data_IF_962639689252
#
_entry.id   IF_962639689252
#
_cell.length_a   1.000
_cell.length_b   1.000
_cell.length_c   1.000
_cell.angle_alpha   90.00
_cell.angle_beta   90.00
_cell.angle_gamma   90.00
#
_symmetry.space_group_name_H-M   'P 1'
#
loop_
_entity.id
_entity.type
_entity.pdbx_description
1 polymer ?
#
# COMPACT_ATOMS: atom_id res chain seq x y z
N UNK A 1 27.41 -14.36 -65.54
CA UNK A 1 27.20 -13.44 -64.06
C UNK A 1 26.85 -14.47 -63.16
N UNK A 2 27.32 -14.45 -62.13
CA UNK A 2 26.74 -15.79 -60.96
C UNK A 2 26.69 -14.59 -59.99
N UNK A 3 26.04 -14.98 -59.29
CA UNK A 3 25.59 -14.29 -57.77
C UNK A 3 25.62 -15.49 -56.59
N UNK A 4 26.01 -15.14 -55.74
CA UNK A 4 26.08 -16.16 -54.24
C UNK A 4 25.87 -15.04 -53.46
N UNK A 5 24.77 -15.66 -52.65
CA UNK A 5 24.38 -15.12 -51.26
C UNK A 5 23.89 -16.27 -50.80
N UNK A 6 23.76 -15.92 -49.73
CA UNK A 6 23.09 -17.23 -48.35
C UNK A 6 21.84 -16.40 -47.42
N UNK A 7 21.60 -17.80 -47.77
CA UNK A 7 20.34 -17.65 -46.37
C UNK A 7 20.70 -16.76 -45.01
N UNK A 8 20.27 -16.51 -43.91
CA UNK A 8 21.23 -15.71 -42.72
C UNK A 8 19.58 -16.01 -42.08
N UNK A 9 19.73 -15.78 -40.78
CA UNK A 9 19.41 -16.07 -39.33
C UNK A 9 19.45 -14.49 -38.83
N UNK A 10 19.49 -14.03 -38.59
CA UNK A 10 19.12 -12.95 -37.56
C UNK A 10 17.94 -12.14 -36.60
N UNK A 11 19.12 -11.80 -35.21
CA UNK A 11 17.66 -10.78 -34.42
C UNK A 11 16.41 -9.70 -35.19
N UNK A 12 15.41 -10.15 -34.42
CA UNK A 12 14.23 -9.66 -35.33
C UNK A 12 14.40 -7.61 -35.36
N UNK A 13 14.96 -7.01 -33.99
CA UNK A 13 15.90 -5.84 -33.95
C UNK A 13 17.06 -5.61 -34.59
N UNK A 14 17.59 -6.28 -35.87
CA UNK A 14 18.69 -6.06 -36.47
C UNK A 14 18.31 -5.09 -37.75
N UNK A 15 19.51 -4.38 -38.12
CA UNK A 15 19.39 -3.34 -39.63
C UNK A 15 19.32 -4.12 -40.80
N UNK A 16 18.49 -4.87 -41.34
CA UNK A 16 17.82 -5.00 -42.68
C UNK A 16 18.99 -4.25 -43.48
N UNK A 17 19.01 -3.46 -43.25
CA UNK A 17 19.94 -2.22 -44.12
C UNK A 17 21.33 -2.27 -44.21
N UNK A 18 22.06 -3.36 -43.18
CA UNK A 18 23.09 -3.44 -42.77
C UNK A 18 24.03 -4.89 -43.36
N UNK A 19 23.95 -4.75 -44.79
CA UNK A 19 24.71 -5.76 -45.70
C UNK A 19 25.67 -6.23 -44.63
N UNK A 20 26.56 -5.57 -43.84
CA UNK A 20 27.27 -6.77 -43.42
C UNK A 20 26.82 -7.84 -41.99
N UNK A 21 25.67 -7.60 -41.65
CA UNK A 21 24.88 -8.75 -40.79
C UNK A 21 23.86 -9.26 -41.75
N UNK A 22 23.42 -8.79 -42.79
CA UNK A 22 22.36 -9.59 -43.58
C UNK A 22 22.91 -10.33 -44.63
N UNK A 23 24.06 -10.06 -45.16
CA UNK A 23 24.79 -10.56 -46.43
C UNK A 23 24.61 -10.07 -47.43
N UNK A 24 25.87 -9.64 -48.37
CA UNK A 24 26.14 -9.08 -49.48
C UNK A 24 26.15 -9.80 -50.50
N UNK A 25 26.08 -9.48 -51.77
CA UNK A 25 26.53 -10.08 -53.31
C UNK A 25 28.04 -9.84 -53.38
N UNK A 26 28.24 -11.51 -53.11
CA UNK A 26 30.22 -11.16 -53.48
C UNK A 26 30.00 -12.06 -54.49
N UNK A 27 31.37 -11.32 -54.98
CA UNK A 27 31.38 -12.26 -56.35
C UNK A 27 30.84 -12.30 -57.75
N UNK A 28 29.59 -10.79 -57.36
CA UNK A 28 29.29 -10.05 -58.73
C UNK A 28 30.36 -10.14 -60.03
N UNK A 29 30.52 -11.09 -61.17
CA UNK A 29 31.37 -10.42 -62.01
C UNK A 29 30.71 -11.15 -63.74
N UNK A 30 31.36 -10.04 -64.67
CA UNK A 30 30.64 -10.62 -66.17
C UNK A 30 31.73 -10.87 -66.69
N UNK A 31 31.94 -11.41 -67.87
CA UNK A 31 32.92 -11.81 -68.54
C UNK A 31 33.28 -10.76 -69.76
N UNK A 32 32.01 -10.19 -69.71
CA UNK A 32 31.93 -8.97 -71.39
C UNK A 32 32.13 -7.30 -70.68
N UNK A 33 31.60 -7.07 -69.39
CA UNK A 33 31.34 -5.88 -69.11
C UNK A 33 32.33 -5.65 -67.32
N UNK A 34 32.78 -4.88 -67.24
CA UNK A 34 33.33 -4.51 -65.97
C UNK A 34 32.24 -3.16 -65.34
N UNK A 35 31.39 -2.88 -65.53
CA UNK A 35 30.23 -1.82 -65.20
C UNK A 35 29.29 -2.84 -64.42
N UNK A 36 29.46 -2.88 -63.33
CA UNK A 36 28.21 -3.87 -62.65
C UNK A 36 27.58 -3.31 -61.37
N UNK A 37 26.21 -3.10 -61.60
CA UNK A 37 25.08 -2.39 -60.45
C UNK A 37 24.19 -3.93 -59.70
N UNK A 38 24.67 -3.05 -58.49
CA UNK A 38 23.94 -4.52 -57.90
C UNK A 38 22.48 -3.61 -56.67
N UNK A 39 21.47 -4.06 -56.56
CA UNK A 39 20.48 -3.44 -56.18
C UNK A 39 19.54 -4.83 -55.56
N UNK A 40 18.57 -4.20 -54.56
CA UNK A 40 17.80 -5.55 -53.33
C UNK A 40 16.21 -4.53 -53.47
N UNK A 41 15.73 -5.40 -53.04
CA UNK A 41 14.33 -5.47 -52.87
C UNK A 41 13.93 -6.20 -51.72
N UNK A 42 13.14 -6.19 -50.70
CA UNK A 42 12.93 -6.39 -49.30
C UNK A 42 11.49 -6.97 -49.48
N UNK A 43 10.99 -8.36 -49.54
CA UNK A 43 8.99 -8.38 -49.45
C UNK A 43 9.54 -9.38 -47.69
N UNK A 44 8.39 -9.27 -46.82
CA UNK A 44 8.38 -9.27 -45.50
C UNK A 44 7.18 -10.19 -45.63
N UNK A 45 6.95 -11.82 -45.17
CA UNK A 45 6.11 -12.49 -44.90
C UNK A 45 5.59 -12.03 -43.59
N UNK A 46 4.48 -11.50 -43.30
CA UNK A 46 3.88 -11.61 -41.82
C UNK A 46 2.97 -12.80 -41.44
N UNK A 47 3.57 -13.31 -40.60
CA UNK A 47 3.08 -14.29 -39.71
C UNK A 47 1.69 -13.76 -38.97
N UNK A 48 0.88 -14.16 -38.69
CA UNK A 48 -0.48 -13.93 -37.76
C UNK A 48 0.15 -14.19 -36.49
N UNK A 49 1.25 -14.72 -35.67
CA UNK A 49 1.76 -14.46 -34.71
C UNK A 49 2.46 -13.04 -34.03
N UNK A 50 2.20 -13.18 -32.58
CA UNK A 50 3.36 -12.48 -32.16
C UNK A 50 4.52 -12.53 -31.95
N UNK A 51 4.58 -13.50 -32.00
CA UNK A 51 6.21 -13.26 -31.76
C UNK A 51 7.03 -12.93 -33.58
N UNK A 52 7.52 -11.97 -33.45
CA UNK A 52 8.26 -11.69 -34.97
C UNK A 52 9.10 -12.40 -35.20
N UNK A 53 9.52 -13.54 -34.80
CA UNK A 53 10.73 -14.39 -34.84
C UNK A 53 9.85 -15.37 -36.64
N UNK A 54 8.55 -15.33 -36.59
CA UNK A 54 8.23 -16.13 -37.18
C UNK A 54 8.07 -15.41 -38.81
N UNK A 55 8.67 -14.65 -39.00
CA UNK A 55 8.78 -13.65 -40.01
C UNK A 55 9.93 -13.92 -40.90
N UNK A 56 9.98 -13.93 -42.03
CA UNK A 56 10.62 -14.74 -43.33
C UNK A 56 11.15 -13.18 -44.01
N UNK A 57 11.95 -12.72 -44.47
CA UNK A 57 12.18 -11.28 -45.71
C UNK A 57 13.05 -11.87 -46.38
N UNK A 58 12.06 -12.50 -48.06
CA UNK A 58 12.75 -12.36 -49.32
C UNK A 58 13.15 -11.38 -49.85
N UNK A 59 14.80 -11.20 -49.66
CA UNK A 59 15.41 -10.05 -50.27
C UNK A 59 15.63 -11.24 -52.01
N UNK A 60 15.24 -9.84 -52.78
CA UNK A 60 15.56 -10.30 -54.55
C UNK A 60 16.49 -9.25 -54.55
N UNK A 61 17.91 -9.82 -54.87
CA UNK A 61 18.99 -9.32 -55.48
C UNK A 61 19.04 -8.99 -56.89
N UNK A 62 19.26 -7.88 -57.80
CA UNK A 62 19.33 -7.88 -58.65
C UNK A 62 20.58 -7.21 -59.53
N UNK A 63 21.63 -7.95 -60.38
CA UNK A 63 22.80 -7.43 -60.72
C UNK A 63 22.66 -7.21 -62.14
N UNK A 64 22.96 -5.97 -62.40
CA UNK A 64 23.22 -5.34 -63.88
C UNK A 64 24.11 -5.47 -64.55
N UNK A 65 24.84 -5.54 -65.70
CA UNK A 65 25.52 -4.82 -66.56
C UNK A 65 25.66 -3.50 -67.23
N UNK A 66 26.72 -3.52 -67.61
CA UNK A 66 26.81 -1.91 -68.12
C UNK A 66 26.01 -1.90 -69.36
N UNK A 67 25.85 -3.05 -69.83
CA UNK A 67 24.65 -3.10 -71.47
C UNK A 67 23.64 -3.08 -71.16
N UNK A 68 22.79 -3.56 -69.59
CA UNK A 68 21.45 -3.49 -69.16
C UNK A 68 21.18 -4.84 -69.16
N UNK A 69 22.15 -5.92 -69.47
CA UNK A 69 21.29 -7.76 -69.15
C UNK A 69 21.82 -7.38 -67.53
N UNK A 70 20.30 -8.14 -66.85
CA UNK A 70 20.01 -8.52 -65.40
C UNK A 70 19.97 -9.86 -65.18
N UNK A 71 20.46 -10.14 -64.20
CA UNK A 71 20.33 -11.73 -63.29
C UNK A 71 19.75 -11.63 -62.12
N UNK A 72 18.90 -11.76 -61.33
CA UNK A 72 18.53 -11.97 -60.49
C UNK A 72 18.31 -13.42 -59.18
N UNK A 73 18.59 -13.22 -58.03
CA UNK A 73 18.78 -14.56 -57.16
C UNK A 73 18.05 -13.73 -55.77
N UNK A 74 17.71 -15.21 -55.04
CA UNK A 74 16.39 -14.72 -53.92
C UNK A 74 17.46 -15.31 -52.77
N UNK A 75 17.65 -14.26 -51.99
CA UNK A 75 17.73 -14.73 -50.40
C UNK A 75 16.96 -14.73 -49.20
N UNK A 76 16.93 -15.90 -48.26
CA UNK A 76 16.11 -15.70 -47.16
C UNK A 76 16.33 -15.47 -46.14
N UNK A 77 15.93 -14.39 -45.14
CA UNK A 77 16.56 -13.72 -43.66
C UNK A 77 15.51 -14.37 -42.91
N UNK A 78 15.72 -15.24 -42.38
CA UNK A 78 14.62 -15.80 -41.24
C UNK A 78 15.00 -14.69 -39.91
N UNK A 79 14.14 -14.26 -39.33
CA UNK A 79 13.98 -13.42 -37.82
C UNK A 79 14.03 -14.01 -36.77
N UNK A 80 14.73 -13.99 -35.57
CA UNK A 80 14.48 -14.83 -34.65
C UNK A 80 14.74 -13.60 -33.78
N UNK A 81 14.09 -14.56 -32.33
CA UNK A 81 14.24 -13.55 -30.96
C UNK A 81 14.34 -14.49 -29.89
N UNK A 82 15.30 -14.16 -29.45
CA UNK A 82 16.15 -15.16 -28.61
C UNK A 82 16.69 -14.20 -27.43
N UNK A 83 16.21 -13.04 -27.26
CA UNK A 83 15.87 -11.86 -26.40
C UNK A 83 15.21 -11.85 -25.21
N UNK A 84 15.44 -11.95 -24.06
CA UNK A 84 14.20 -11.98 -23.09
C UNK A 84 14.13 -10.57 -22.56
N UNK A 85 12.73 -9.95 -22.40
CA UNK A 85 12.48 -8.99 -21.81
C UNK A 85 13.59 -8.11 -21.20
N UNK A 86 13.65 -6.70 -21.36
CA UNK A 86 14.67 -6.29 -20.41
C UNK A 86 13.88 -5.39 -19.24
N UNK A 87 14.20 -5.44 -18.13
CA UNK A 87 13.31 -4.97 -16.96
C UNK A 87 14.85 -4.17 -15.89
N UNK A 88 14.15 -2.97 -16.03
CA UNK A 88 14.84 -2.02 -15.30
C UNK A 88 14.20 -1.41 -13.90
N UNK A 89 14.48 -2.06 -12.94
CA UNK A 89 14.39 -2.14 -11.18
C UNK A 89 14.83 -1.93 -10.06
N UNK A 90 14.15 -1.33 -9.02
CA UNK A 90 14.19 -1.30 -7.87
C UNK A 90 14.63 -2.75 -7.07
N UNK A 91 15.73 -3.13 -6.65
CA UNK A 91 15.86 -4.21 -5.92
C UNK A 91 14.84 -4.19 -4.15
N UNK A 92 15.53 -3.46 -3.91
CA UNK A 92 15.18 -3.28 -2.34
C UNK A 92 14.22 -2.07 -2.18
N UNK A 93 12.93 -2.09 -1.77
CA UNK A 93 11.71 -1.10 -1.45
C UNK A 93 11.49 -0.77 -0.14
N UNK A 94 11.15 0.15 0.11
CA UNK A 94 10.40 0.56 1.47
C UNK A 94 9.51 1.57 1.14
N UNK A 95 8.36 1.11 1.72
CA UNK A 95 7.29 2.03 1.51
C UNK A 95 6.97 2.17 3.00
N UNK A 96 5.95 3.58 3.33
CA UNK A 96 5.87 4.54 4.09
C UNK A 96 4.26 4.55 4.47
N UNK A 97 3.53 4.21 5.01
CA UNK A 97 2.22 4.60 5.22
C UNK A 97 1.17 4.30 4.26
N UNK A 98 1.63 2.94 3.45
CA UNK A 98 0.77 2.74 2.36
C UNK A 98 -0.43 1.95 3.16
N UNK A 99 -1.62 2.15 3.08
CA UNK A 99 -2.83 1.98 3.57
C UNK A 99 -3.30 1.07 2.53
N UNK A 100 -2.70 0.92 1.48
CA UNK A 100 -3.16 -0.60 0.47
C UNK A 100 -2.37 -1.93 1.18
N UNK A 101 -3.76 -2.86 1.28
CA UNK A 101 -3.31 -4.12 1.55
C UNK A 101 -2.51 -4.72 0.16
N UNK A 102 -2.64 -4.25 -0.97
CA UNK A 102 -2.32 -5.00 -2.25
C UNK A 102 -1.18 -3.85 -2.51
N UNK A 103 -0.24 -4.00 -2.79
CA UNK A 103 1.52 -3.09 -3.29
C UNK A 103 1.03 -3.60 -4.58
N UNK A 104 1.38 -2.65 -5.44
CA UNK A 104 1.40 -2.59 -6.86
C UNK A 104 2.06 -3.62 -7.67
N UNK A 105 2.03 -4.10 -8.67
CA UNK A 105 2.85 -5.15 -9.17
C UNK A 105 3.90 -4.59 -10.14
N UNK A 106 3.94 -2.87 -10.19
CA UNK A 106 4.90 -2.27 -10.85
C UNK A 106 5.45 -1.61 -9.86
N UNK A 107 5.21 -1.90 -8.70
CA UNK A 107 6.32 -0.70 -7.20
C UNK A 107 7.93 -0.82 -7.61
N UNK A 108 8.74 -0.11 -7.91
CA UNK A 108 9.99 0.35 -8.00
C UNK A 108 10.63 -0.57 -9.69
N UNK A 109 9.67 -0.59 -10.20
CA UNK A 109 9.95 -0.84 -12.07
C UNK A 109 9.94 0.63 -12.45
N UNK A 110 10.83 1.11 -13.08
CA UNK A 110 10.73 2.12 -13.82
C UNK A 110 10.35 1.99 -15.32
N UNK A 111 11.22 0.82 -16.11
CA UNK A 111 11.12 0.54 -17.24
C UNK A 111 10.80 -0.86 -17.71
N UNK A 112 10.26 -1.72 -18.99
CA UNK A 112 10.01 -2.72 -19.38
C UNK A 112 9.79 -2.86 -20.65
N UNK A 113 10.48 -3.07 -21.53
CA UNK A 113 10.83 -3.27 -22.93
C UNK A 113 10.93 -4.50 -23.80
N UNK A 114 10.81 -5.27 -24.52
CA UNK A 114 11.01 -5.73 -25.21
C UNK A 114 11.34 -5.43 -26.73
N UNK A 115 12.26 -5.51 -27.80
CA UNK A 115 12.72 -5.02 -29.46
C UNK A 115 11.55 -5.69 -30.15
N UNK A 116 11.33 -7.26 -29.92
CA UNK A 116 10.87 -8.10 -30.92
C UNK A 116 9.30 -8.58 -30.40
N UNK A 117 8.86 -8.34 -29.65
CA UNK A 117 7.32 -9.10 -29.17
C UNK A 117 6.85 -8.26 -28.29
N UNK A 118 5.74 -8.16 -27.40
CA UNK A 118 4.88 -8.17 -26.55
C UNK A 118 5.38 -9.08 -25.36
N UNK A 119 4.89 -8.63 -24.47
CA UNK A 119 5.43 -9.29 -22.91
C UNK A 119 4.18 -9.97 -22.14
N UNK A 120 4.18 -10.92 -21.66
CA UNK A 120 3.33 -11.20 -20.26
C UNK A 120 4.13 -10.76 -19.02
N UNK A 121 3.74 -11.11 -18.13
CA UNK A 121 4.60 -11.42 -16.71
C UNK A 121 3.09 -12.31 -15.55
N UNK A 122 3.59 -12.99 -14.50
CA UNK A 122 3.63 -13.78 -14.01
C UNK A 122 4.22 -12.92 -12.06
N UNK A 123 3.43 -12.61 -11.23
CA UNK A 123 3.90 -11.98 -9.56
C UNK A 123 3.75 -13.32 -8.77
N UNK A 124 4.44 -13.43 -8.07
CA UNK A 124 4.83 -14.58 -6.71
C UNK A 124 5.33 -13.52 -5.25
N UNK A 125 4.35 -13.38 -4.23
CA UNK A 125 4.40 -12.96 -3.24
C UNK A 125 4.70 -14.08 -2.18
N UNK A 126 6.22 -13.58 -1.44
CA UNK A 126 6.20 -14.55 -0.53
C UNK A 126 6.56 -13.75 0.89
N UNK A 127 5.48 -13.41 1.58
CA UNK A 127 5.41 -12.67 3.02
C UNK A 127 6.54 -13.28 4.35
N UNK A 128 7.04 -12.82 4.53
CA UNK A 128 7.89 -13.03 5.51
C UNK A 128 7.94 -11.65 6.85
N UNK A 129 7.74 -12.14 8.23
CA UNK A 129 7.81 -11.59 8.80
C UNK A 129 6.46 -10.26 9.21
N UNK A 130 5.88 -10.85 10.44
CA UNK A 130 4.53 -10.01 10.78
C UNK A 130 5.27 -9.33 11.84
N UNK A 131 5.68 -8.11 11.71
CA UNK A 131 5.44 -7.00 12.82
C UNK A 131 4.08 -6.35 13.10
N UNK A 132 3.96 -6.20 14.24
CA UNK A 132 2.62 -5.20 14.01
C UNK A 132 2.55 -3.60 13.56
N UNK A 133 3.51 -3.20 12.66
CA UNK A 133 3.89 -2.39 12.51
C UNK A 133 4.55 -2.06 11.01
N UNK A 134 4.89 -3.19 10.85
CA UNK A 134 5.45 -3.61 9.29
C UNK A 134 5.22 -5.18 8.76
N UNK A 135 5.58 -5.17 7.92
CA UNK A 135 5.82 -6.20 7.24
C UNK A 135 7.02 -6.26 5.50
N UNK A 136 7.33 -7.66 5.78
CA UNK A 136 8.11 -8.29 4.37
C UNK A 136 7.60 -8.74 3.70
N UNK A 137 8.08 -8.42 2.12
CA UNK A 137 7.79 -9.48 1.07
C UNK A 137 8.56 -9.91 0.59
N UNK A 138 8.86 -10.52 -0.36
CA UNK A 138 9.82 -11.22 -1.54
C UNK A 138 9.19 -11.36 -2.31
N UNK A 139 9.47 -10.20 -3.17
CA UNK A 139 8.42 -10.69 -4.88
C UNK A 139 9.06 -11.47 -5.77
N UNK A 140 8.79 -12.15 -6.75
CA UNK A 140 9.36 -12.73 -7.63
C UNK A 140 8.27 -12.26 -8.81
N UNK A 141 8.91 -12.23 -9.78
CA UNK A 141 8.23 -11.83 -11.08
C UNK A 141 8.70 -12.29 -12.52
N UNK A 142 8.47 -12.59 -13.41
CA UNK A 142 8.80 -13.76 -14.53
C UNK A 142 8.08 -12.87 -15.64
N UNK A 143 9.22 -12.22 -16.19
CA UNK A 143 8.42 -11.98 -17.38
C UNK A 143 8.56 -12.57 -18.65
N UNK A 144 7.19 -13.02 -19.51
CA UNK A 144 7.62 -14.01 -20.59
C UNK A 144 7.24 -13.34 -21.80
N UNK A 145 7.96 -12.81 -23.20
CA UNK A 145 7.53 -12.40 -24.12
C UNK A 145 6.90 -13.35 -25.29
N UNK A 146 6.21 -13.34 -25.96
CA UNK A 146 5.61 -14.15 -26.96
C UNK A 146 6.35 -14.93 -27.95
N UNK A 147 7.31 -14.98 -27.80
CA UNK A 147 8.47 -15.95 -28.55
C UNK A 147 8.87 -16.83 -27.23
N UNK A 148 8.46 -16.85 -26.08
CA UNK A 148 9.17 -17.81 -24.77
C UNK A 148 10.36 -17.15 -23.95
N UNK A 149 11.17 -16.39 -24.26
CA UNK A 149 12.54 -15.55 -23.81
C UNK A 149 11.42 -15.26 -22.20
N UNK A 150 12.53 -15.61 -20.84
CA UNK A 150 11.80 -15.19 -19.87
C UNK A 150 13.25 -14.23 -19.05
N UNK A 151 12.40 -13.10 -18.54
CA UNK A 151 13.38 -12.30 -17.42
C UNK A 151 12.64 -12.31 -16.26
N UNK A 152 13.64 -12.85 -14.99
CA UNK A 152 13.12 -13.42 -14.07
C UNK A 152 13.65 -12.06 -12.95
N UNK A 153 12.91 -11.44 -12.13
CA UNK A 153 13.33 -10.57 -11.17
C UNK A 153 13.02 -11.08 -9.74
N UNK A 154 13.57 -10.01 -8.73
CA UNK A 154 13.49 -10.64 -7.63
C UNK A 154 13.28 -9.52 -6.91
N UNK A 155 12.67 -9.00 -6.00
CA UNK A 155 12.44 -7.74 -4.92
C UNK A 155 11.76 -8.04 -3.45
N UNK A 156 12.63 -7.45 -2.77
CA UNK A 156 12.75 -7.20 -1.34
C UNK A 156 11.38 -5.95 -1.18
N UNK A 157 10.37 -6.11 -0.56
CA UNK A 157 9.50 -4.85 -0.41
C UNK A 157 9.44 -4.62 1.44
N UNK A 158 9.54 -3.87 2.24
CA UNK A 158 9.70 -3.52 3.31
C UNK A 158 8.28 -2.47 3.44
N UNK A 159 7.01 -2.74 4.04
CA UNK A 159 6.01 -1.79 4.33
C UNK A 159 6.25 -1.33 5.99
N UNK A 160 6.09 -0.04 6.29
CA UNK A 160 6.90 0.87 7.27
C UNK A 160 4.98 1.45 7.43
N UNK A 161 4.27 0.92 8.44
CA UNK A 161 3.52 1.84 9.36
C UNK A 161 3.77 2.93 10.08
N UNK A 162 2.75 4.34 10.45
CA UNK A 162 3.28 4.87 11.23
C UNK A 162 2.16 4.27 12.46
N UNK A 163 3.08 4.71 13.83
CA UNK A 163 2.05 4.06 14.60
C UNK A 163 1.92 5.56 16.06
N UNK A 164 0.77 5.58 16.87
CA UNK A 164 0.44 6.43 17.50
C UNK A 164 -0.65 6.51 18.15
N UNK A 165 -1.35 7.50 18.43
CA UNK A 165 -2.52 7.87 19.10
C UNK A 165 -3.57 7.64 17.82
N UNK A 166 -4.63 7.07 17.38
CA UNK A 166 -5.49 6.91 16.26
C UNK A 166 -6.70 7.61 16.55
N UNK A 167 -7.07 8.04 18.16
CA UNK A 167 -8.48 8.57 18.65
C UNK A 167 -8.40 10.39 18.37
N UNK A 168 -9.03 10.76 17.99
CA UNK A 168 -9.51 11.96 17.42
C UNK A 168 -9.72 13.06 18.94
N UNK A 169 -10.12 11.99 19.96
CA UNK A 169 -10.98 12.41 21.21
C UNK A 169 -9.54 12.44 22.28
N UNK A 170 -8.47 11.89 22.19
CA UNK A 170 -6.92 12.27 22.77
C UNK A 170 -6.68 13.33 22.36
N UNK A 171 -6.05 13.58 24.10
CA UNK A 171 -4.80 14.86 23.73
C UNK A 171 -3.70 14.64 22.93
N UNK A 172 -3.62 13.52 22.63
CA UNK A 172 -2.16 13.28 21.47
C UNK A 172 -2.23 12.53 20.70
N UNK A 173 -3.81 12.79 20.25
CA UNK A 173 -3.87 12.52 18.28
C UNK A 173 -3.33 12.81 17.21
N UNK A 174 -2.45 11.57 16.93
CA UNK A 174 -1.52 11.95 16.04
C UNK A 174 -2.10 11.51 14.23
N UNK A 175 -2.71 12.30 13.68
CA UNK A 175 -3.54 12.40 12.20
C UNK A 175 -2.64 11.62 11.29
N UNK A 176 -0.80 11.46 11.46
CA UNK A 176 -0.18 10.59 10.28
C UNK A 176 -0.55 9.52 10.96
N UNK A 177 -0.53 8.48 11.91
CA UNK A 177 -1.01 7.30 12.91
C UNK A 177 -1.79 6.60 12.11
N UNK A 178 -1.36 5.74 11.54
CA UNK A 178 -2.18 4.16 10.70
C UNK A 178 -2.46 3.03 11.60
N UNK A 179 -1.78 2.78 12.52
CA UNK A 179 -1.88 2.24 13.72
C UNK A 179 -2.18 2.77 15.24
N UNK A 180 -3.07 1.85 15.70
CA UNK A 180 -3.25 3.01 17.18
C UNK A 180 -1.70 1.70 18.06
N UNK A 181 -0.77 2.18 19.17
CA UNK A 181 0.02 2.10 19.71
C UNK A 181 -0.36 1.29 20.90
N UNK A 182 -1.85 2.06 21.56
CA UNK A 182 -1.99 1.91 22.69
C UNK A 182 -1.78 3.45 23.50
N UNK A 183 -0.92 4.51 23.09
CA UNK A 183 -0.37 5.81 23.91
C UNK A 183 -1.48 7.19 24.15
N UNK A 184 -3.02 6.43 23.58
CA UNK A 184 -3.94 7.81 23.50
C UNK A 184 -4.10 8.06 25.08
N UNK A 185 -3.78 9.07 24.98
CA UNK A 185 -4.24 10.04 26.44
C UNK A 185 -4.97 10.99 26.48
N UNK A 186 -6.06 10.87 27.93
CA UNK A 186 -7.36 11.43 27.81
C UNK A 186 -7.21 12.22 28.92
N UNK A 187 -7.78 13.37 29.38
CA UNK A 187 -8.10 14.25 30.13
C UNK A 187 -9.44 14.09 30.81
N UNK A 188 -9.71 14.12 32.20
CA UNK A 188 -10.61 14.17 32.70
C UNK A 188 -10.50 13.96 34.39
N UNK A 189 -11.87 13.85 34.79
CA UNK A 189 -11.30 13.39 36.43
C UNK A 189 -11.02 11.86 37.02
N UNK A 190 -10.25 11.75 37.29
CA UNK A 190 -9.04 10.50 37.62
C UNK A 190 -9.78 10.17 39.31
N UNK A 191 -10.55 10.61 39.69
CA UNK A 191 -10.89 10.48 41.46
C UNK A 191 -12.34 9.53 41.11
N UNK A 192 -11.96 8.40 41.24
CA UNK A 192 -13.29 6.87 40.91
C UNK A 192 -14.32 7.42 42.19
N UNK A 193 -14.02 8.65 43.17
CA UNK A 193 -14.86 8.90 44.38
C UNK A 193 -15.62 10.02 43.85
N UNK A 194 -15.29 10.92 42.49
CA UNK A 194 -15.59 11.97 41.93
C UNK A 194 -17.51 11.78 41.17
N UNK A 195 -18.53 12.42 41.15
CA UNK A 195 -19.50 12.07 40.34
C UNK A 195 -19.44 12.07 38.96
N UNK A 196 -17.94 12.91 38.91
CA UNK A 196 -17.66 12.89 37.24
C UNK A 196 -16.82 12.29 36.82
N UNK A 197 -16.29 11.24 37.56
CA UNK A 197 -15.09 9.79 37.48
C UNK A 197 -15.36 9.49 35.66
N UNK A 198 -13.88 9.44 35.24
CA UNK A 198 -13.86 9.36 33.59
C UNK A 198 -13.13 8.17 33.71
N UNK A 199 -13.39 6.90 33.38
CA UNK A 199 -12.27 5.71 33.57
C UNK A 199 -11.71 5.65 32.27
N UNK A 200 -11.58 6.42 31.54
CA UNK A 200 -10.92 6.26 30.56
C UNK A 200 -9.64 7.24 30.68
N UNK A 201 -10.10 8.55 31.53
CA UNK A 201 -8.76 9.42 31.84
C UNK A 201 -7.85 9.31 32.22
N UNK A 202 -6.32 9.01 31.60
CA UNK A 202 -5.70 9.11 32.19
C UNK A 202 -4.41 10.43 32.76
N UNK A 203 -5.34 11.10 32.40
CA UNK A 203 -4.17 12.80 33.27
C UNK A 203 -5.73 13.81 34.00
N UNK A 204 -5.80 13.68 35.24
CA UNK A 204 -6.39 14.47 35.60
C UNK A 204 -6.97 16.01 34.87
N UNK A 205 -7.24 16.63 34.87
CA UNK A 205 -7.77 17.99 34.42
C UNK A 205 -8.28 18.56 35.36
N UNK A 206 -8.49 18.51 36.77
CA UNK A 206 -8.92 19.50 37.98
C UNK A 206 -10.22 19.47 37.59
N UNK A 207 -10.92 18.72 36.92
CA UNK A 207 -12.42 18.72 36.47
C UNK A 207 -13.16 17.79 37.66
N UNK A 208 -12.93 17.32 38.66
CA UNK A 208 -13.17 15.99 38.99
C UNK A 208 -14.07 17.29 40.55
N UNK A 209 -15.75 16.56 40.56
CA UNK A 209 -16.97 17.09 41.15
C UNK A 209 -17.02 16.29 42.21
N UNK A 210 -16.69 16.78 43.57
CA UNK A 210 -16.85 16.13 45.10
C UNK A 210 -18.90 16.77 45.55
N UNK A 211 -19.43 16.02 45.64
CA UNK A 211 -20.88 16.64 46.07
C UNK A 211 -21.06 16.24 47.11
N UNK A 212 -21.17 17.34 47.97
CA UNK A 212 -21.58 17.32 49.30
C UNK A 212 -22.10 18.67 49.82
N UNK A 213 -22.38 18.65 51.45
CA UNK A 213 -22.33 19.53 52.22
C UNK A 213 -21.64 20.70 52.12
N UNK A 214 -21.95 21.85 51.77
CA UNK A 214 -20.71 22.84 51.69
C UNK A 214 -20.99 24.00 52.83
N UNK A 215 -21.92 23.61 53.99
CA UNK A 215 -22.49 24.61 54.85
C UNK A 215 -21.59 23.75 55.85
N UNK A 216 -20.87 24.49 56.98
CA UNK A 216 -20.03 24.39 58.07
C UNK A 216 -21.10 24.32 59.55
N UNK A 217 -22.22 24.17 59.29
CA UNK A 217 -23.31 24.19 59.94
C UNK A 217 -24.29 23.04 59.93
N UNK A 218 -24.02 22.25 58.53
CA UNK A 218 -24.22 20.90 58.80
C UNK A 218 -23.42 19.90 59.20
N UNK A 219 -24.09 18.86 60.03
CA UNK A 219 -23.81 17.69 60.19
C UNK A 219 -22.58 16.70 59.23
N UNK A 220 -22.95 16.87 57.89
CA UNK A 220 -22.64 16.24 56.97
C UNK A 220 -21.72 17.08 56.15
N UNK A 221 -21.16 18.25 57.17
CA UNK A 221 -20.18 19.35 56.22
C UNK A 221 -18.89 18.29 55.59
N UNK A 222 -18.87 18.80 54.42
CA UNK A 222 -17.87 18.21 53.33
C UNK A 222 -16.92 19.33 53.58
N UNK A 223 -15.72 19.61 54.03
CA UNK A 223 -14.58 21.19 52.90
C UNK A 223 -14.06 20.67 51.72
N UNK A 224 -14.41 19.02 51.41
CA UNK A 224 -13.82 18.85 50.03
C UNK A 224 -14.71 19.46 48.83
N UNK A 225 -15.79 19.33 49.30
CA UNK A 225 -17.18 19.60 48.73
C UNK A 225 -16.76 20.66 47.43
N UNK A 226 -16.74 21.06 45.92
CA UNK A 226 -16.67 21.49 45.11
C UNK A 226 -18.35 21.83 44.52
N UNK A 227 -19.29 21.10 44.92
CA UNK A 227 -20.74 20.96 44.42
C UNK A 227 -21.46 20.80 45.48
N UNK A 228 -22.50 21.94 45.69
CA UNK A 228 -23.49 21.42 46.36
C UNK A 228 -24.56 19.91 46.63
N UNK A 229 -24.51 19.67 47.61
CA UNK A 229 -25.48 18.38 47.88
C UNK A 229 -26.35 19.26 49.20
N UNK A 230 -27.21 18.04 49.72
CA UNK A 230 -28.35 18.26 50.68
C UNK A 230 -27.22 18.30 51.71
N UNK A 231 -27.46 19.38 52.76
CA UNK A 231 -26.78 19.12 54.22
C UNK A 231 -27.75 18.83 55.37
N UNK A 232 -27.46 17.93 56.15
CA UNK A 232 -28.13 17.73 57.67
C UNK A 232 -28.07 18.69 58.40
N UNK A 233 -29.12 19.44 58.73
CA UNK A 233 -29.17 20.21 59.96
C UNK A 233 -29.44 19.82 61.39
N UNK A 234 -28.76 20.16 62.13
CA UNK A 234 -29.91 19.75 63.52
C UNK A 234 -30.91 20.10 63.73
N UNK A 235 -31.72 19.57 64.15
CA UNK A 235 -33.12 19.89 64.43
C UNK A 235 -33.23 20.73 65.42
N UNK A 236 -33.78 21.76 64.65
CA UNK A 236 -33.94 23.66 65.85
C UNK A 236 -34.92 23.18 66.81
N UNK A 237 -35.02 22.39 66.85
CA UNK A 237 -35.84 22.01 68.09
C UNK A 237 -35.95 20.36 68.86
N UNK A 238 -34.61 19.61 69.18
CA UNK A 238 -34.85 18.34 69.80
C UNK A 238 -36.05 18.19 71.00
N UNK A 239 -36.75 17.20 70.36
CA UNK A 239 -37.68 17.21 71.17
C UNK A 239 -39.13 17.25 70.56
N UNK A 240 -39.46 17.97 69.65
CA UNK A 240 -40.31 18.63 69.06
C UNK A 240 -40.81 17.20 67.63
N UNK A 241 -41.23 15.90 69.17
CA UNK A 241 -41.00 14.77 67.85
C UNK A 241 -42.28 15.00 66.96
N UNK A 242 -43.33 15.82 67.25
CA UNK A 242 -44.62 15.65 66.00
C UNK A 242 -44.25 16.80 64.57
N UNK A 243 -43.17 17.52 64.80
CA UNK A 243 -42.80 18.63 63.72
C UNK A 243 -43.64 19.58 63.79
N UNK A 244 -44.35 19.89 64.89
CA UNK A 244 -45.24 21.11 65.46
C UNK A 244 -44.21 22.41 65.22
N UNK A 245 -43.22 22.76 65.18
CA UNK A 245 -42.35 24.08 65.37
C UNK A 245 -41.97 24.18 67.20
N UNK A 246 -42.86 23.46 68.15
CA UNK A 246 -42.48 23.44 69.85
C UNK A 246 -42.54 22.43 70.53
N UNK A 247 -41.56 22.12 71.15
CA UNK A 247 -41.34 21.31 72.60
C UNK A 247 -42.15 21.45 73.44
N UNK A 248 -43.36 20.81 73.42
CA UNK A 248 -44.33 20.90 74.55
C UNK A 248 -45.21 19.33 74.89
N UNK A 249 -46.03 19.23 75.50
CA UNK A 249 -46.47 17.92 76.05
C UNK A 249 -47.31 17.47 74.81
N UNK A 250 -47.30 17.70 73.79
CA UNK A 250 -48.09 17.07 72.70
C UNK A 250 -47.16 15.75 72.25
N UNK A 251 -45.47 16.71 72.33
CA UNK A 251 -44.40 15.72 71.85
C UNK A 251 -44.00 14.47 72.82
N UNK A 252 -44.70 14.56 73.97
CA UNK A 252 -44.16 13.63 74.72
C UNK A 252 -45.45 12.75 75.05
N UNK A 253 -46.59 13.40 74.27
CA UNK A 253 -47.66 11.92 74.16
C UNK A 253 -47.66 11.43 72.73
N UNK A 254 -46.76 12.00 72.32
CA UNK A 254 -46.80 11.13 70.86
C UNK A 254 -44.79 9.99 70.89
N UNK A 255 -44.36 10.42 71.62
CA UNK A 255 -43.62 9.95 72.61
C UNK A 255 -43.64 8.46 73.39
N UNK A 256 -44.83 8.91 74.00
CA UNK A 256 -45.34 7.63 74.67
C UNK A 256 -46.39 6.75 73.79
N UNK A 257 -46.68 7.43 72.78
CA UNK A 257 -47.42 6.77 71.47
C UNK A 257 -46.62 5.45 70.80
N UNK A 258 -45.02 6.01 70.56
CA UNK A 258 -44.40 5.35 69.79
C UNK A 258 -43.61 4.46 71.17
N UNK A 259 -43.97 4.60 71.99
CA UNK A 259 -43.17 3.87 73.20
C UNK A 259 -43.37 2.02 73.18
N UNK A 260 -42.54 1.56 72.90
CA UNK A 260 -43.34 -0.03 73.05
C UNK A 260 -43.35 -0.57 71.31
N UNK A 261 -43.63 0.44 70.66
CA UNK A 261 -43.81 -0.34 68.85
C UNK A 261 -42.85 -0.75 68.50
N UNK A 262 -42.49 -2.05 68.10
CA UNK A 262 -41.72 -2.63 67.00
C UNK A 262 -41.08 -1.84 66.17
N UNK A 263 -40.10 -1.54 65.88
CA UNK A 263 -39.66 -0.73 64.68
C UNK A 263 -39.08 -1.58 64.01
N UNK A 264 -40.04 -1.71 62.77
CA UNK A 264 -39.85 -2.39 61.28
C UNK A 264 -38.62 -2.95 60.90
N UNK A 265 -38.10 -3.78 60.77
CA UNK A 265 -36.58 -4.78 59.97
C UNK A 265 -36.63 -3.90 58.41
#
# INVERSE_FOLDING_TARGET
MCIRDRDVTVECDTDLMDLSTTGDVMDAADVCSTDIFVTYTDEMSTSEGSCLADNVVTRTWTVTDGCGNAVTDVQVITLEDTTAPVVIYEENITLYDSASETIDDFVGITEIYDACSDYTYTTTDIFSGSGIYSYQLNRTMVFTDACGNTTTIEQFVTAIYSTGCTYADAINYDEAAIIDDGSCVYEGCTDMASANYNPIASVDDGSCVTVGCMDPAGYDYNPDANYPGGCDYPDPCPGDINDDGTVNVSDLLEFFQLYGVDCPE
#
